data_IF_414210600751
#
_entry.id   IF_414210600751
#
_cell.length_a   1.000
_cell.length_b   1.000
_cell.length_c   1.000
_cell.angle_alpha   90.00
_cell.angle_beta   90.00
_cell.angle_gamma   90.00
#
_symmetry.space_group_name_H-M   'P 1'
#
loop_
_entity.id
_entity.type
_entity.pdbx_description
1 polymer ?
#
# COMPACT_ATOMS: atom_id res chain seq x y z
N UNK A 1 -24.10 -19.87 15.14
CA UNK A 1 -22.43 -19.66 16.27
C UNK A 1 -22.21 -18.98 15.14
N UNK A 2 -23.02 -17.31 14.12
CA UNK A 2 -22.21 -16.82 13.17
C UNK A 2 -22.67 -15.51 13.69
N UNK A 3 -23.42 -15.00 14.63
CA UNK A 3 -24.20 -13.95 14.09
C UNK A 3 -23.79 -12.38 15.32
N UNK A 4 -22.41 -12.71 15.48
CA UNK A 4 -22.13 -12.48 16.74
C UNK A 4 -21.35 -10.93 16.55
N UNK A 5 -21.14 -9.86 17.17
CA UNK A 5 -20.84 -8.17 17.16
C UNK A 5 -19.48 -8.77 18.00
N UNK A 6 -18.46 -8.16 17.23
CA UNK A 6 -17.02 -8.68 17.04
C UNK A 6 -15.86 -7.43 16.81
N UNK A 7 -15.16 -6.63 17.42
CA UNK A 7 -14.71 -5.79 16.95
C UNK A 7 -13.05 -6.76 16.98
N UNK A 8 -12.59 -5.84 15.81
CA UNK A 8 -10.91 -6.40 15.67
C UNK A 8 -9.82 -5.19 15.39
N UNK A 9 -8.91 -4.90 16.18
CA UNK A 9 -7.97 -4.69 16.01
C UNK A 9 -7.10 -4.96 15.49
N UNK A 10 -6.26 -3.96 14.38
CA UNK A 10 -4.99 -4.47 13.65
C UNK A 10 -4.23 -3.32 13.56
N UNK A 11 -2.43 -3.65 14.33
CA UNK A 11 -1.74 -3.08 13.92
C UNK A 11 -1.01 -3.53 12.75
N UNK A 12 -0.80 -2.18 11.99
CA UNK A 12 -0.28 -1.90 10.66
C UNK A 12 0.97 -0.80 11.08
N UNK A 13 2.01 -1.36 9.89
CA UNK A 13 3.21 -0.21 10.01
C UNK A 13 2.58 1.00 8.81
N UNK A 14 2.84 2.00 9.86
CA UNK A 14 2.12 3.40 9.56
C UNK A 14 3.19 3.80 7.81
N UNK A 15 5.24 3.32 7.90
CA UNK A 15 5.44 3.51 7.15
C UNK A 15 5.57 3.09 5.37
N UNK A 16 4.83 2.41 5.92
CA UNK A 16 4.30 1.20 4.45
C UNK A 16 3.90 1.88 3.59
N UNK A 17 3.99 1.95 2.21
CA UNK A 17 3.37 2.42 0.99
C UNK A 17 2.69 1.51 0.31
N UNK A 18 1.34 2.37 -0.73
CA UNK A 18 0.56 1.22 -2.04
C UNK A 18 1.88 1.53 -3.05
N UNK A 19 1.84 0.06 -3.60
CA UNK A 19 2.54 0.07 -4.81
C UNK A 19 1.60 -0.67 -6.09
N UNK A 20 1.83 -0.61 -6.96
CA UNK A 20 2.89 0.80 -7.84
C UNK A 20 2.45 1.80 -7.31
N UNK A 21 3.08 3.11 -7.59
CA UNK A 21 2.93 5.02 -7.78
C UNK A 21 3.50 5.76 -8.50
N UNK A 22 3.00 6.30 -9.10
CA UNK A 22 3.35 7.37 -10.37
C UNK A 22 4.50 8.12 -9.24
N UNK A 23 5.46 8.48 -10.13
CA UNK A 23 6.64 9.21 -9.47
C UNK A 23 6.13 10.79 -10.04
N UNK A 24 5.99 11.53 -9.51
CA UNK A 24 5.47 12.82 -9.31
C UNK A 24 6.56 13.77 -10.27
N UNK A 25 5.94 14.20 -11.37
CA UNK A 25 6.44 14.95 -12.11
C UNK A 25 7.50 14.26 -13.72
N UNK A 26 6.94 12.84 -13.71
CA UNK A 26 7.58 11.97 -14.30
C UNK A 26 6.58 11.41 -15.21
N UNK A 27 7.17 10.71 -16.58
CA UNK A 27 6.24 9.91 -17.49
C UNK A 27 5.64 8.87 -16.91
N UNK A 28 4.47 7.91 -17.50
CA UNK A 28 3.74 7.16 -17.28
C UNK A 28 4.45 5.79 -17.20
N UNK A 29 5.72 5.59 -17.48
CA UNK A 29 6.91 4.66 -17.78
C UNK A 29 7.69 4.54 -16.21
N UNK A 30 7.56 5.68 -15.79
CA UNK A 30 7.64 5.68 -14.08
C UNK A 30 6.77 5.87 -13.31
N UNK A 31 7.13 4.61 -12.68
CA UNK A 31 6.72 4.59 -11.14
C UNK A 31 7.47 3.31 -9.91
N UNK A 32 7.33 3.66 -9.21
CA UNK A 32 7.92 2.80 -8.13
C UNK A 32 7.30 1.70 -8.28
N UNK A 33 7.31 0.17 -8.30
CA UNK A 33 6.84 -0.63 -8.36
C UNK A 33 6.70 -1.52 -6.89
N UNK A 34 7.92 -1.67 -6.08
CA UNK A 34 7.95 -2.16 -4.75
C UNK A 34 8.48 -1.14 -3.86
N UNK A 35 9.12 -1.26 -2.56
CA UNK A 35 10.11 -0.20 -1.82
C UNK A 35 11.37 -0.28 -2.19
N UNK A 36 11.73 -1.33 -3.24
CA UNK A 36 13.05 -1.40 -3.93
C UNK A 36 13.37 -1.36 -5.52
N UNK A 37 12.26 -1.12 -5.74
CA UNK A 37 12.12 -1.37 -7.44
C UNK A 37 11.47 -0.47 -8.23
N UNK A 38 11.88 0.30 -9.14
CA UNK A 38 11.35 1.01 -10.13
C UNK A 38 11.47 1.32 -11.36
N UNK A 39 10.82 1.70 -12.16
CA UNK A 39 10.60 1.76 -13.69
C UNK A 39 11.14 3.09 -14.21
#
# INVERSE_FOLDING_TARGET
>A
MKDRLVFVDISVDETEHVYPMQIKGEGMDKMWLSKTERT
#
